data_IF_846463613297
#
_entry.id   IF_846463613297
#
_cell.length_a   1.000
_cell.length_b   1.000
_cell.length_c   1.000
_cell.angle_alpha   90.00
_cell.angle_beta   90.00
_cell.angle_gamma   90.00
#
_symmetry.space_group_name_H-M   'P 1'
#
loop_
_entity.id
_entity.type
_entity.pdbx_description
1 polymer ?
#
# COMPACT_ATOMS: atom_id res chain seq x y z
N UNK A 1 3.43 -20.18 11.09
CA UNK A 1 2.15 -19.60 10.05
C UNK A 1 3.68 -18.58 8.63
N UNK A 2 3.19 -19.10 7.55
CA UNK A 2 4.49 -18.33 6.60
C UNK A 2 3.60 -16.95 6.47
N UNK A 3 4.28 -15.45 6.65
CA UNK A 3 3.71 -14.35 6.28
C UNK A 3 3.61 -14.23 5.11
N UNK A 4 2.78 -13.48 4.39
CA UNK A 4 2.73 -13.25 2.39
C UNK A 4 3.56 -12.32 2.04
N UNK A 5 4.11 -11.22 2.77
CA UNK A 5 5.21 -10.83 2.48
C UNK A 5 6.69 -11.28 3.55
N UNK A 6 7.36 -11.38 2.57
CA UNK A 6 9.19 -11.32 3.51
C UNK A 6 9.69 -10.24 3.72
N UNK A 7 10.18 -10.30 4.71
CA UNK A 7 11.03 -8.65 5.46
C UNK A 7 12.46 -9.09 5.00
N UNK A 8 13.07 -8.43 4.40
CA UNK A 8 14.77 -8.39 4.48
C UNK A 8 15.45 -8.34 5.00
N UNK A 9 14.85 -7.39 6.06
CA UNK A 9 15.85 -6.44 6.96
C UNK A 9 15.39 -7.42 8.04
N UNK A 10 14.28 -8.38 8.15
CA UNK A 10 13.99 -8.82 9.78
C UNK A 10 14.02 -10.36 9.98
N UNK A 11 14.98 -10.96 10.62
CA UNK A 11 15.30 -12.55 10.81
C UNK A 11 13.86 -13.42 10.78
N UNK A 12 13.22 -12.66 11.73
CA UNK A 12 11.99 -13.76 11.92
C UNK A 12 11.09 -13.71 10.92
N UNK A 13 11.22 -12.96 10.05
CA UNK A 13 10.22 -12.31 9.20
C UNK A 13 10.56 -12.34 7.55
N UNK A 14 11.72 -12.80 7.59
CA UNK A 14 12.45 -13.14 6.31
C UNK A 14 11.58 -14.68 5.60
N UNK A 15 11.68 -14.81 4.36
CA UNK A 15 11.41 -16.14 3.52
C UNK A 15 12.21 -15.82 2.56
N UNK A 16 13.06 -16.77 2.40
CA UNK A 16 13.93 -17.51 0.78
C UNK A 16 12.71 -17.89 0.18
N UNK A 17 12.45 -17.57 -1.30
CA UNK A 17 11.82 -17.91 -2.17
C UNK A 17 13.01 -18.19 -3.34
N UNK A 18 12.71 -19.32 -3.97
CA UNK A 18 13.53 -19.65 -5.49
C UNK A 18 12.74 -18.85 -6.78
N UNK A 19 12.20 -17.75 -6.86
CA UNK A 19 11.71 -17.14 -7.91
C UNK A 19 12.38 -15.55 -8.04
N UNK A 20 12.67 -15.30 -9.15
CA UNK A 20 12.90 -14.00 -9.36
C UNK A 20 12.17 -12.63 -9.08
N UNK A 21 11.90 -11.80 -7.89
CA UNK A 21 11.33 -10.37 -7.84
C UNK A 21 11.21 -9.64 -8.91
N UNK A 22 10.93 -9.80 -10.60
CA UNK A 22 11.16 -8.74 -11.39
C UNK A 22 9.77 -8.52 -12.01
N UNK A 23 9.02 -8.52 -11.24
CA UNK A 23 7.64 -7.91 -11.63
C UNK A 23 7.69 -6.66 -11.73
N UNK A 24 7.67 -6.03 -12.94
CA UNK A 24 7.98 -3.99 -13.10
C UNK A 24 6.70 -3.90 -13.53
N UNK A 25 6.29 -2.74 -13.20
CA UNK A 25 5.05 -2.25 -13.69
C UNK A 25 5.35 -0.69 -14.09
N UNK A 26 5.86 0.15 -15.39
CA UNK A 26 6.15 1.06 -15.51
C UNK A 26 5.54 2.34 -15.23
N UNK A 27 4.31 2.26 -15.11
CA UNK A 27 3.03 3.32 -14.86
C UNK A 27 3.22 3.25 -13.56
N UNK A 28 3.68 1.98 -12.46
CA UNK A 28 3.59 2.10 -11.24
C UNK A 28 5.09 3.01 -10.82
N UNK A 29 6.04 3.04 -11.35
CA UNK A 29 7.27 3.21 -10.86
C UNK A 29 7.53 4.86 -11.36
N UNK A 30 6.72 5.36 -13.00
CA UNK A 30 7.11 6.68 -13.42
C UNK A 30 5.67 7.38 -12.42
N UNK A 31 5.17 7.20 -11.50
CA UNK A 31 4.94 7.67 -10.75
C UNK A 31 5.38 7.88 -9.32
N UNK A 32 6.59 7.20 -8.66
CA UNK A 32 8.08 7.51 -7.80
C UNK A 32 8.57 8.48 -8.46
N UNK A 33 9.03 8.40 -9.90
CA UNK A 33 9.81 9.27 -10.51
C UNK A 33 9.21 10.89 -10.86
N UNK A 34 7.78 10.76 -10.89
CA UNK A 34 7.52 12.08 -10.94
C UNK A 34 7.29 13.04 -9.45
N UNK A 35 7.38 11.81 -8.37
CA UNK A 35 7.35 12.26 -7.40
C UNK A 35 8.94 12.72 -6.65
N UNK A 36 9.73 12.04 -7.04
CA UNK A 36 11.20 12.57 -6.93
C UNK A 36 11.62 13.49 -7.90
N UNK A 37 11.11 13.92 -9.22
CA UNK A 37 10.95 15.41 -10.01
C UNK A 37 10.34 16.36 -8.86
N UNK A 38 9.38 15.82 -8.70
CA UNK A 38 8.67 17.35 -7.87
C UNK A 38 9.42 17.50 -6.32
N UNK A 39 10.03 16.60 -5.19
CA UNK A 39 10.97 16.68 -4.27
C UNK A 39 12.13 17.48 -5.37
N UNK A 40 12.92 16.98 -5.56
CA UNK A 40 13.71 17.74 -6.52
C UNK A 40 13.74 19.18 -6.77
N UNK A 41 12.63 19.58 -7.43
CA UNK A 41 11.87 21.02 -7.61
C UNK A 41 12.04 21.68 -6.51
N UNK A 42 11.07 21.44 -5.32
CA UNK A 42 11.08 22.30 -4.38
C UNK A 42 11.92 22.37 -3.53
N UNK A 43 12.89 21.32 -3.37
CA UNK A 43 14.40 21.04 -2.82
C UNK A 43 15.43 22.52 -3.56
N UNK A 44 15.07 22.90 -4.85
CA UNK A 44 16.14 23.68 -5.72
C UNK A 44 15.07 25.13 -5.52
N UNK A 45 13.48 25.20 -5.39
CA UNK A 45 13.50 26.05 -5.27
C UNK A 45 13.61 27.51 -4.22
N UNK A 46 14.14 29.06 -4.48
CA UNK A 46 14.16 29.76 -3.68
C UNK A 46 12.72 30.22 -2.58
N UNK A 47 12.93 30.25 -1.97
CA UNK A 47 12.24 30.88 -0.72
C UNK A 47 12.58 32.37 -0.19
N UNK A 48 11.67 33.13 0.05
CA UNK A 48 12.16 34.55 0.64
C UNK A 48 12.10 34.05 2.35
N UNK A 49 11.33 33.11 2.71
CA UNK A 49 11.46 33.18 4.08
C UNK A 49 11.57 31.22 4.34
N UNK A 50 12.48 30.92 5.60
CA UNK A 50 12.72 29.61 5.63
C UNK A 50 11.25 29.09 5.98
N UNK A 51 10.55 29.41 6.87
CA UNK A 51 9.08 29.10 7.46
C UNK A 51 8.39 28.65 6.19
N UNK A 52 8.64 29.41 4.76
CA UNK A 52 7.96 28.72 3.69
C UNK A 52 8.31 27.59 2.82
N UNK A 53 9.41 27.21 2.89
CA UNK A 53 10.68 26.34 2.63
C UNK A 53 9.92 25.22 3.26
N UNK A 54 10.18 25.64 4.88
CA UNK A 54 9.84 23.88 5.27
C UNK A 54 8.32 23.77 5.08
N UNK A 55 7.21 24.63 5.21
CA UNK A 55 5.90 24.43 5.03
C UNK A 55 5.83 23.40 3.50
N UNK A 56 6.25 24.01 2.44
CA UNK A 56 6.60 23.18 0.90
C UNK A 56 6.98 22.10 1.33
N UNK A 57 7.88 21.81 2.10
CA UNK A 57 8.70 20.69 2.13
C UNK A 57 7.88 19.51 2.90
N UNK A 58 7.13 19.97 4.35
CA UNK A 58 6.39 19.27 4.39
C UNK A 58 4.79 18.69 4.30
N UNK A 59 4.26 19.53 3.39
CA UNK A 59 3.45 19.69 2.19
C UNK A 59 3.44 18.58 1.57
N UNK A 60 4.84 18.41 0.90
CA UNK A 60 5.27 17.55 0.11
C UNK A 60 5.20 16.55 0.52
N UNK A 61 5.99 15.87 1.69
CA UNK A 61 6.85 14.64 2.32
C UNK A 61 5.07 13.95 2.41
N UNK A 62 4.04 15.00 3.25
CA UNK A 62 2.50 14.40 3.58
C UNK A 62 1.60 14.16 2.16
N UNK A 63 2.21 14.65 1.08
CA UNK A 63 1.33 14.70 0.10
C UNK A 63 1.60 13.15 -0.72
N UNK A 64 3.01 12.64 -0.44
CA UNK A 64 3.85 11.69 -1.09
C UNK A 64 3.06 10.61 -0.69
N UNK A 65 3.10 10.52 0.80
CA UNK A 65 2.55 9.66 1.89
C UNK A 65 1.52 8.99 1.82
N UNK A 66 0.70 10.40 1.60
CA UNK A 66 -0.93 9.91 0.86
C UNK A 66 -1.05 9.72 -0.29
N UNK A 67 -0.44 9.65 -1.59
CA UNK A 67 -0.63 9.33 -2.99
C UNK A 67 -0.18 7.67 -2.80
N UNK A 68 1.18 7.79 -1.81
CA UNK A 68 1.52 6.16 -1.67
C UNK A 68 0.39 5.13 -1.04
N UNK A 69 -0.14 5.43 0.24
CA UNK A 69 -1.39 4.98 0.66
C UNK A 69 -2.52 4.86 -0.03
N UNK A 70 -3.01 5.95 -0.95
CA UNK A 70 -4.06 5.79 -2.13
C UNK A 70 -3.79 4.90 -2.76
N UNK A 71 -2.03 4.85 -3.54
CA UNK A 71 -1.96 3.30 -4.52
C UNK A 71 -2.38 2.38 -3.91
N UNK A 72 -1.64 2.31 -2.54
CA UNK A 72 -1.86 0.82 -2.28
C UNK A 72 -3.57 0.61 -1.85
N UNK A 73 -4.41 1.66 -1.13
CA UNK A 73 -5.17 1.03 -1.11
C UNK A 73 -6.09 0.53 -2.49
N UNK A 74 -5.73 1.43 -3.67
CA UNK A 74 -6.45 1.11 -4.77
C UNK A 74 -6.36 -0.54 -5.36
N UNK A 75 -4.93 -0.90 -5.14
CA UNK A 75 -4.46 -2.31 -5.14
C UNK A 75 -5.31 -3.04 -4.06
N UNK A 76 -5.67 -3.06 -3.10
CA UNK A 76 -6.43 -4.03 -1.95
C UNK A 76 -7.67 -3.85 -2.58
N UNK A 77 -8.10 -2.53 -2.81
CA UNK A 77 -9.75 -3.08 -3.68
C UNK A 77 -9.73 -3.91 -4.55
N UNK A 78 -8.84 -3.53 -5.36
CA UNK A 78 -9.04 -5.03 -6.90
C UNK A 78 -8.65 -6.23 -6.01
N UNK A 79 -7.73 -6.28 -5.62
CA UNK A 79 -6.95 -8.01 -5.19
C UNK A 79 -8.35 -8.58 -4.15
N UNK A 80 -8.98 -7.59 -3.20
CA UNK A 80 -9.91 -8.31 -2.77
C UNK A 80 -11.04 -8.20 -3.80
N UNK A 81 -11.66 -7.61 -4.40
CA UNK A 81 -12.67 -7.82 -5.70
C UNK A 81 -12.06 -9.45 -6.12
N UNK A 82 -11.19 -9.25 -6.98
CA UNK A 82 -10.43 -10.32 -7.53
C UNK A 82 -10.88 -12.10 -6.75
N UNK A 83 -10.42 -11.65 -5.49
CA UNK A 83 -10.57 -13.03 -4.81
C UNK A 83 -12.12 -13.03 -4.58
N UNK A 84 -13.33 -11.94 -4.03
CA UNK A 84 -14.68 -12.36 -3.91
C UNK A 84 -14.73 -13.29 -5.63
N UNK A 85 -14.71 -12.33 -6.55
CA UNK A 85 -14.74 -12.95 -7.71
C UNK A 85 -14.63 -14.91 -8.15
N UNK A 86 -13.57 -14.87 -7.61
CA UNK A 86 -12.71 -15.96 -7.63
C UNK A 86 -13.59 -16.85 -6.63
N UNK A 87 -13.80 -16.96 -5.34
CA UNK A 87 -14.69 -17.77 -4.45
C UNK A 87 -16.02 -17.98 -5.54
N UNK A 88 -16.94 -16.57 -5.78
CA UNK A 88 -17.93 -16.42 -6.42
C UNK A 88 -18.00 -17.82 -7.77
N UNK A 89 -17.35 -17.55 -8.32
CA UNK A 89 -16.81 -19.13 -9.72
C UNK A 89 -16.70 -20.17 -9.32
N UNK A 90 -16.06 -20.03 -8.03
CA UNK A 90 -15.93 -21.54 -7.33
C UNK A 90 -17.40 -22.58 -6.24
N UNK A 91 -18.23 -21.29 -6.31
CA UNK A 91 -19.44 -21.93 -5.36
C UNK A 91 -20.02 -23.17 -5.71
N UNK A 92 -20.32 -23.99 -5.17
CA UNK A 92 -21.25 -25.00 -5.72
C UNK A 92 -22.61 -25.19 -4.97
N UNK A 93 -23.74 -26.13 -5.31
CA UNK A 93 -24.94 -26.06 -4.70
C UNK A 93 -24.48 -26.24 -2.66
N UNK A 94 -23.70 -26.87 -2.76
CA UNK A 94 -23.46 -27.29 -0.87
C UNK A 94 -22.63 -25.93 -0.04
N UNK A 95 -22.39 -25.19 -1.10
CA UNK A 95 -21.06 -24.28 -0.46
C UNK A 95 -22.48 -22.87 -0.24
N UNK A 96 -21.74 -21.83 0.58
CA UNK A 96 -21.81 -20.67 1.01
C UNK A 96 -20.87 -19.85 1.38
N UNK A 97 -21.15 -18.58 0.39
CA UNK A 97 -20.44 -17.39 0.77
C UNK A 97 -20.73 -16.39 1.62
N UNK A 98 -19.35 -16.48 2.57
CA UNK A 98 -19.79 -15.75 3.92
C UNK A 98 -18.28 -14.01 3.78
N UNK A 99 -19.37 -13.12 3.53
CA UNK A 99 -18.86 -11.94 3.15
C UNK A 99 -18.67 -11.24 4.93
N UNK A 100 -17.54 -11.39 5.54
CA UNK A 100 -17.32 -10.36 6.65
C UNK A 100 -16.22 -9.40 6.86
N UNK A 101 -16.42 -8.45 7.61
CA UNK A 101 -14.97 -7.35 8.00
C UNK A 101 -14.07 -8.58 8.56
N UNK A 102 -14.54 -9.60 9.35
CA UNK A 102 -13.37 -10.34 9.28
C UNK A 102 -12.04 -10.54 8.26
N UNK A 103 -12.54 -10.58 6.89
CA UNK A 103 -11.64 -10.78 6.05
C UNK A 103 -10.72 -9.67 6.27
N UNK A 104 -10.86 -8.40 6.36
CA UNK A 104 -9.79 -6.75 6.78
C UNK A 104 -9.43 -7.22 7.93
N UNK A 105 -9.52 -7.77 8.72
CA UNK A 105 -9.72 -7.87 10.38
C UNK A 105 -8.27 -8.90 10.37
N UNK A 106 -8.12 -10.06 9.71
CA UNK A 106 -7.05 -11.42 9.72
C UNK A 106 -6.47 -11.01 8.54
N UNK A 107 -6.85 -10.54 7.03
CA UNK A 107 -5.78 -10.85 5.84
C UNK A 107 -4.77 -9.48 6.11
N UNK A 108 -5.29 -8.35 6.67
CA UNK A 108 -4.38 -7.37 7.36
C UNK A 108 -2.96 -7.74 8.25
N UNK A 109 -2.89 -8.73 8.82
CA UNK A 109 -2.56 -9.24 10.17
C UNK A 109 -1.47 -10.78 9.22
N UNK A 110 -1.93 -11.22 8.35
CA UNK A 110 -1.10 -11.95 6.98
C UNK A 110 0.05 -11.02 5.96
N UNK A 111 -0.45 -10.08 6.04
CA UNK A 111 0.17 -8.57 5.14
C UNK A 111 0.99 -7.64 6.27
N UNK A 112 0.99 -8.22 7.69
CA UNK A 112 1.61 -7.23 8.39
C UNK A 112 0.86 -5.39 8.44
N UNK A 113 -0.08 -5.39 7.88
CA UNK A 113 -0.98 -3.77 7.87
C UNK A 113 -1.66 -3.36 9.34
N UNK A 114 -1.45 -2.55 9.68
CA UNK A 114 -2.15 -2.02 10.50
C UNK A 114 -3.78 -1.53 10.00
N UNK A 115 -4.60 -1.24 10.25
CA UNK A 115 -5.65 -0.65 10.18
C UNK A 115 -5.64 0.97 9.88
N UNK A 116 -4.94 1.76 10.27
CA UNK A 116 -4.27 3.02 10.30
C UNK A 116 -3.37 3.01 8.91
N UNK A 117 -2.84 2.03 8.04
CA UNK A 117 -2.34 2.15 7.11
C UNK A 117 -3.35 1.92 6.46
N UNK A 118 -4.61 1.82 6.14
CA UNK A 118 -5.22 2.39 4.95
C UNK A 118 -5.82 3.12 4.86
N UNK A 119 -6.29 4.13 4.03
CA UNK A 119 -6.90 5.30 3.48
C UNK A 119 -7.43 5.23 3.64
N UNK A 120 -8.16 6.13 4.30
CA UNK A 120 -9.73 6.67 4.53
C UNK A 120 -10.52 6.29 5.65
N UNK A 121 -9.77 5.16 6.79
CA UNK A 121 -9.98 5.08 7.36
C UNK A 121 -9.39 5.52 8.70
N UNK A 122 -10.64 6.58 9.53
CA UNK A 122 -10.34 7.33 11.17
C UNK A 122 -10.49 6.03 11.88
N UNK A 123 -9.72 6.29 13.01
CA UNK A 123 -9.58 4.85 14.08
C UNK A 123 -10.82 4.45 14.47
N UNK A 124 -10.86 3.21 14.93
CA UNK A 124 -12.11 2.77 15.59
C UNK A 124 -11.88 3.37 16.83
N UNK A 125 -13.35 4.83 17.07
CA UNK A 125 -13.52 5.56 18.18
C UNK A 125 -13.84 4.76 19.33
#
# INVERSE_FOLDING_TARGET
>A
MSYALSDPSDSCFQQKCQHTHGDHCFQCEELGTVLDDIEEAVEEASFHMKNDHDKATYLLKHSRDIIHAWKAHQLHTVRQDQSKLKILKELDSGSVFIAQDWAMKFLMRKYRESQSDLLGKCGIS
#
